data_IF_388830395321
#
_entry.id   IF_388830395321
#
_cell.length_a   1.000
_cell.length_b   1.000
_cell.length_c   1.000
_cell.angle_alpha   90.00
_cell.angle_beta   90.00
_cell.angle_gamma   90.00
#
_symmetry.space_group_name_H-M   'P 1'
#
loop_
_entity.id
_entity.type
_entity.pdbx_description
1 polymer ?
#
# COMPACT_ATOMS: atom_id res chain seq x y z
N UNK A 1 27.54 -74.11 28.59
CA UNK A 1 28.55 -73.74 28.24
C UNK A 1 27.88 -72.15 27.40
N UNK A 2 28.79 -70.99 28.40
CA UNK A 2 28.66 -69.55 26.90
C UNK A 2 29.55 -69.50 26.20
N UNK A 3 28.78 -69.30 24.51
CA UNK A 3 29.65 -69.54 23.81
C UNK A 3 30.70 -68.32 23.47
N UNK A 4 31.95 -68.82 23.39
CA UNK A 4 32.79 -67.67 23.28
C UNK A 4 33.01 -66.14 22.90
N UNK A 5 32.71 -65.64 23.50
CA UNK A 5 32.21 -64.02 23.20
C UNK A 5 32.92 -63.42 22.10
N UNK A 6 33.75 -63.64 21.96
CA UNK A 6 35.28 -62.69 21.36
C UNK A 6 35.02 -62.73 19.65
N UNK A 7 34.18 -63.79 19.08
CA UNK A 7 34.00 -63.55 17.51
C UNK A 7 32.93 -63.71 17.18
N UNK A 8 31.82 -63.54 18.25
CA UNK A 8 30.19 -63.51 17.82
C UNK A 8 29.77 -61.88 18.13
N UNK A 9 30.42 -61.37 18.99
CA UNK A 9 29.63 -60.18 19.38
C UNK A 9 30.09 -58.71 18.67
N UNK A 10 30.95 -59.10 17.78
CA UNK A 10 31.26 -58.10 16.76
C UNK A 10 30.17 -58.28 15.63
N UNK A 11 29.81 -59.51 15.42
CA UNK A 11 28.66 -59.41 14.31
C UNK A 11 27.11 -59.66 14.73
N UNK A 12 26.87 -59.17 15.84
CA UNK A 12 26.13 -58.98 16.82
C UNK A 12 25.63 -57.53 16.59
N UNK A 13 26.87 -56.64 17.17
CA UNK A 13 26.91 -55.42 17.06
C UNK A 13 26.21 -54.61 15.73
N UNK A 14 27.21 -55.17 14.36
CA UNK A 14 27.02 -54.69 13.15
C UNK A 14 25.57 -55.05 13.08
N UNK A 15 24.52 -56.10 12.92
CA UNK A 15 23.14 -56.40 13.10
C UNK A 15 22.55 -55.05 13.66
N UNK A 16 22.85 -54.71 14.70
CA UNK A 16 21.93 -53.65 15.87
C UNK A 16 22.34 -52.45 14.73
N UNK A 17 23.68 -52.17 14.61
CA UNK A 17 24.01 -50.60 13.97
C UNK A 17 23.26 -50.47 12.73
N UNK A 18 23.33 -51.91 11.86
CA UNK A 18 22.33 -51.99 10.79
C UNK A 18 20.94 -51.65 11.05
N UNK A 19 19.83 -52.13 11.85
CA UNK A 19 18.78 -51.92 12.26
C UNK A 19 18.57 -50.36 12.47
N UNK A 20 19.68 -49.85 13.46
CA UNK A 20 19.09 -48.66 14.09
C UNK A 20 19.34 -47.63 12.70
N UNK A 21 20.66 -47.94 11.95
CA UNK A 21 20.62 -46.96 10.96
C UNK A 21 19.43 -47.06 9.82
N UNK A 22 18.99 -48.08 9.97
CA UNK A 22 17.67 -48.10 9.02
C UNK A 22 16.67 -47.63 9.05
N UNK A 23 16.37 -47.75 10.13
CA UNK A 23 15.52 -46.80 11.07
C UNK A 23 15.40 -45.32 11.31
N UNK A 24 16.80 -44.86 11.51
CA UNK A 24 17.31 -43.66 10.89
C UNK A 24 16.73 -43.06 9.75
N UNK A 25 17.22 -43.85 8.74
CA UNK A 25 17.01 -43.54 7.26
C UNK A 25 15.43 -43.84 6.91
N UNK A 26 14.57 -44.48 7.72
CA UNK A 26 13.00 -43.95 7.63
C UNK A 26 12.61 -42.94 8.36
N UNK A 27 13.25 -42.75 9.46
CA UNK A 27 12.19 -41.41 9.89
C UNK A 27 13.04 -40.11 9.31
N UNK A 28 13.99 -40.46 8.64
CA UNK A 28 14.73 -39.37 7.58
C UNK A 28 13.86 -39.13 6.96
N UNK A 29 13.47 -40.14 5.93
CA UNK A 29 12.70 -39.65 4.86
C UNK A 29 11.06 -39.48 4.90
N UNK A 30 10.62 -40.08 6.15
CA UNK A 30 9.36 -40.05 6.79
C UNK A 30 8.95 -38.17 7.05
N UNK A 31 10.47 -37.94 8.13
CA UNK A 31 10.38 -36.20 8.19
C UNK A 31 10.64 -35.72 6.85
N UNK A 32 11.65 -35.51 5.52
CA UNK A 32 11.40 -34.72 4.09
C UNK A 32 9.90 -35.09 3.22
N UNK A 33 9.21 -35.80 3.83
CA UNK A 33 7.81 -36.67 3.26
C UNK A 33 7.12 -35.48 3.81
N UNK A 34 6.89 -35.36 5.21
CA UNK A 34 6.21 -34.60 5.96
C UNK A 34 6.84 -33.07 5.34
N UNK A 35 7.80 -32.81 5.52
CA UNK A 35 8.45 -31.33 5.56
C UNK A 35 7.91 -30.63 3.91
N UNK A 36 7.84 -31.81 3.27
CA UNK A 36 7.15 -31.48 1.74
C UNK A 36 6.10 -31.21 1.87
N UNK A 37 5.34 -32.32 2.46
CA UNK A 37 3.57 -32.13 2.21
C UNK A 37 3.36 -30.23 3.51
N UNK A 38 4.08 -30.37 4.07
CA UNK A 38 3.73 -28.89 5.14
C UNK A 38 3.88 -27.44 3.74
N UNK A 39 4.93 -27.61 3.58
CA UNK A 39 5.79 -26.33 2.38
C UNK A 39 4.86 -26.47 1.24
N UNK A 40 4.43 -27.54 0.93
CA UNK A 40 3.32 -28.06 0.22
C UNK A 40 1.78 -26.79 0.20
N UNK A 41 1.50 -26.90 1.68
CA UNK A 41 0.58 -26.81 2.35
C UNK A 41 0.49 -25.06 2.43
N UNK A 42 1.79 -24.80 3.26
CA UNK A 42 1.57 -23.26 3.15
C UNK A 42 1.70 -22.44 2.08
N UNK A 43 2.41 -22.92 0.90
CA UNK A 43 2.36 -22.50 -0.15
C UNK A 43 0.47 -22.53 -0.75
N UNK A 44 -0.62 -23.40 -0.97
CA UNK A 44 -1.26 -23.46 -0.92
C UNK A 44 -2.26 -22.69 -0.28
N UNK A 45 -1.83 -22.04 0.80
CA UNK A 45 -2.40 -21.53 1.94
C UNK A 45 -2.74 -19.66 1.51
N UNK A 46 -0.86 -19.62 1.67
CA UNK A 46 -0.75 -18.50 1.16
C UNK A 46 -1.25 -17.72 -0.92
N UNK A 47 -1.07 -18.49 -1.22
CA UNK A 47 -2.08 -18.40 -2.92
C UNK A 47 -3.22 -18.09 -2.57
N UNK A 48 -3.64 -18.73 -1.92
CA UNK A 48 -5.70 -18.59 -1.57
C UNK A 48 -5.66 -17.63 -0.64
N UNK A 49 -4.64 -16.90 0.23
CA UNK A 49 -5.10 -16.19 0.72
C UNK A 49 -4.43 -14.54 -0.26
N UNK A 50 -3.53 -14.65 -0.67
CA UNK A 50 -3.22 -13.57 -1.52
C UNK A 50 -4.36 -13.25 -2.72
N UNK A 51 -5.07 -14.72 -3.45
CA UNK A 51 -6.26 -14.20 -3.97
C UNK A 51 -7.43 -13.24 -3.54
N UNK A 52 -8.10 -13.91 -2.13
CA UNK A 52 -8.75 -13.12 -1.53
C UNK A 52 -8.54 -11.96 -0.93
N UNK A 53 -7.49 -11.33 -0.48
CA UNK A 53 -6.96 -9.96 -0.19
C UNK A 53 -6.93 -9.28 -1.27
N UNK A 54 -6.94 -10.01 -2.60
CA UNK A 54 -6.81 -9.38 -4.13
C UNK A 54 -8.58 -8.71 -4.39
N UNK A 55 -9.14 -9.91 -4.40
CA UNK A 55 -10.68 -9.65 -4.68
C UNK A 55 -11.15 -8.56 -3.87
N UNK A 56 -10.96 -8.88 -2.43
CA UNK A 56 -11.46 -7.90 -1.30
C UNK A 56 -10.78 -6.42 -1.83
N UNK A 57 -9.48 -6.08 -2.11
CA UNK A 57 -9.14 -4.55 -2.59
C UNK A 57 -9.92 -4.21 -3.69
N UNK A 58 -9.80 -5.11 -4.61
CA UNK A 58 -10.50 -4.81 -6.12
C UNK A 58 -12.03 -4.77 -5.85
N UNK A 59 -12.48 -5.42 -5.01
CA UNK A 59 -14.38 -4.71 -4.42
C UNK A 59 -14.40 -3.72 -3.63
N UNK A 60 -13.93 -3.64 -3.05
CA UNK A 60 -13.70 -2.20 -2.00
C UNK A 60 -13.73 -1.25 -2.76
N UNK A 61 -12.53 -1.15 -3.49
CA UNK A 61 -11.95 -0.07 -4.20
C UNK A 61 -12.94 0.24 -5.29
N UNK A 62 -13.76 -0.59 -5.80
CA UNK A 62 -14.39 -0.38 -6.78
C UNK A 62 -16.01 0.43 -6.22
N UNK A 63 -16.05 -0.38 -4.88
CA UNK A 63 -17.56 -0.06 -4.67
C UNK A 63 -17.29 1.52 -3.83
N UNK A 64 -16.18 1.88 -3.32
CA UNK A 64 -15.49 3.42 -2.63
C UNK A 64 -15.80 4.30 -4.55
N UNK A 65 -14.92 3.74 -4.83
CA UNK A 65 -15.13 4.66 -6.33
C UNK A 65 -16.43 5.04 -6.82
N UNK A 66 -17.15 3.36 -6.92
CA UNK A 66 -18.74 4.11 -7.35
C UNK A 66 -19.34 4.69 -6.34
N UNK A 67 -19.28 4.84 -5.00
CA UNK A 67 -19.71 5.90 -4.04
C UNK A 67 -19.52 7.20 -4.24
N UNK A 68 -18.08 7.62 -4.14
CA UNK A 68 -17.56 8.57 -5.03
C UNK A 68 -18.64 9.21 -6.30
N UNK A 69 -18.57 8.44 -7.12
CA UNK A 69 -19.05 8.77 -8.41
C UNK A 69 -20.35 9.53 -8.34
N UNK A 70 -20.93 8.46 -7.32
CA UNK A 70 -22.34 9.09 -7.22
C UNK A 70 -22.40 10.03 -6.17
N UNK A 71 -21.58 10.57 -5.49
CA UNK A 71 -21.82 11.51 -4.42
C UNK A 71 -21.68 13.14 -5.84
N UNK A 72 -20.57 12.72 -6.29
CA UNK A 72 -20.24 13.85 -7.57
C UNK A 72 -21.24 14.64 -8.35
N UNK A 73 -21.92 12.87 -8.91
CA UNK A 73 -22.95 12.98 -9.88
C UNK A 73 -24.26 13.68 -9.19
N UNK A 74 -24.43 13.46 -8.26
CA UNK A 74 -25.80 14.01 -7.08
C UNK A 74 -25.38 15.27 -7.11
N UNK A 75 -23.98 15.91 -7.08
CA UNK A 75 -23.92 17.33 -6.76
C UNK A 75 -23.88 18.03 -8.17
N UNK A 76 -23.25 17.77 -8.86
CA UNK A 76 -23.35 17.84 -10.50
C UNK A 76 -24.75 18.29 -11.16
N UNK A 77 -25.57 17.17 -11.04
CA UNK A 77 -27.54 17.22 -11.23
C UNK A 77 -27.65 18.70 -10.31
N UNK A 78 -27.13 18.84 -9.32
CA UNK A 78 -27.95 19.98 -8.21
C UNK A 78 -27.26 21.03 -8.63
N UNK A 79 -26.12 21.44 -9.22
CA UNK A 79 -25.44 22.23 -9.70
C UNK A 79 -24.40 22.55 -10.79
N UNK A 80 -24.67 22.38 -11.68
CA UNK A 80 -23.92 22.01 -13.16
C UNK A 80 -22.48 22.96 -13.41
N UNK A 81 -23.10 24.26 -13.29
CA UNK A 81 -22.41 25.49 -13.73
C UNK A 81 -21.38 25.68 -12.49
N UNK A 82 -21.67 25.40 -11.14
CA UNK A 82 -20.66 25.89 -10.09
C UNK A 82 -19.62 24.36 -9.96
N UNK A 83 -20.59 23.29 -9.98
CA UNK A 83 -19.57 22.01 -10.19
C UNK A 83 -18.64 22.43 -10.51
N UNK A 84 -18.67 22.57 -12.55
CA UNK A 84 -18.13 23.13 -13.13
C UNK A 84 -16.55 23.58 -12.74
N UNK A 85 -17.31 25.19 -12.71
CA UNK A 85 -16.21 26.35 -11.93
C UNK A 85 -15.24 25.46 -10.94
N UNK A 86 -15.65 24.89 -9.87
CA UNK A 86 -14.98 25.04 -8.52
C UNK A 86 -13.72 23.64 -9.12
N UNK A 87 -14.39 22.45 -9.76
CA UNK A 87 -13.64 21.42 -10.39
C UNK A 87 -12.28 21.89 -11.22
N UNK A 88 -12.66 23.10 -11.96
CA UNK A 88 -11.97 23.70 -12.99
C UNK A 88 -10.78 24.87 -11.65
N UNK A 89 -11.11 24.99 -10.80
CA UNK A 89 -10.52 26.08 -9.76
C UNK A 89 -9.86 25.44 -9.26
N UNK A 90 -10.20 24.15 -8.41
CA UNK A 90 -9.52 22.90 -7.58
C UNK A 90 -7.97 22.25 -8.40
N UNK A 91 -8.18 22.14 -10.02
CA UNK A 91 -7.51 21.66 -11.08
C UNK A 91 -6.34 23.08 -10.50
N UNK A 92 -6.69 24.24 -10.82
CA UNK A 92 -5.87 25.38 -11.09
C UNK A 92 -4.57 25.78 -9.77
N UNK A 93 -5.93 25.61 -8.62
CA UNK A 93 -4.44 25.38 -7.10
C UNK A 93 -4.21 24.11 -7.35
N UNK A 94 -4.61 23.27 -7.35
CA UNK A 94 -3.94 21.61 -6.83
C UNK A 94 -2.64 21.44 -8.27
N UNK A 95 -2.68 20.78 -9.07
CA UNK A 95 -1.90 20.42 -10.35
C UNK A 95 -1.31 21.12 -10.94
N UNK A 96 -2.26 22.75 -11.20
CA UNK A 96 -0.86 23.93 -11.23
C UNK A 96 -0.54 24.63 -10.57
N UNK A 97 -0.25 24.08 -9.25
CA UNK A 97 0.17 24.94 -7.91
C UNK A 97 1.77 26.01 -8.30
N UNK A 98 2.75 24.76 -8.34
CA UNK A 98 3.64 25.17 -8.86
C UNK A 98 3.63 26.00 -10.18
N UNK A 99 3.01 26.67 -11.08
CA UNK A 99 3.26 26.72 -12.08
C UNK A 99 2.91 28.55 -11.58
N UNK A 100 3.58 29.41 -12.34
CA UNK A 100 3.47 30.96 -12.20
C UNK A 100 2.47 31.17 -13.39
N UNK A 101 1.42 31.96 -13.19
CA UNK A 101 0.00 32.16 -13.32
C UNK A 101 -0.23 34.10 -13.72
N UNK A 102 -0.52 33.81 -14.80
CA UNK A 102 -0.73 35.47 -15.30
C UNK A 102 -2.08 36.05 -15.23
N UNK A 103 -2.66 36.70 -14.91
CA UNK A 103 -4.07 37.08 -15.33
C UNK A 103 -4.15 38.00 -15.74
N UNK A 104 -5.00 38.02 -16.95
CA UNK A 104 -4.54 39.52 -17.77
C UNK A 104 -6.04 40.09 -17.82
N UNK A 105 -7.08 41.13 -17.24
CA UNK A 105 -7.78 41.93 -17.68
C UNK A 105 -7.92 43.06 -19.06
N UNK A 106 -8.95 42.63 -19.69
CA UNK A 106 -8.79 43.69 -20.85
C UNK A 106 -8.96 45.32 -20.30
N UNK A 107 -9.59 45.31 -18.79
CA UNK A 107 -10.72 46.20 -18.52
C UNK A 107 -9.76 47.18 -17.55
N UNK A 108 -8.75 46.83 -17.16
CA UNK A 108 -7.72 47.39 -16.60
C UNK A 108 -6.47 48.22 -16.71
N UNK A 109 -6.06 49.06 -17.47
CA UNK A 109 -4.98 49.49 -17.54
C UNK A 109 -4.12 49.01 -16.86
N UNK A 110 -2.68 47.87 -16.77
CA UNK A 110 -1.80 47.92 -16.31
C UNK A 110 -2.06 47.11 -15.12
N UNK A 111 -2.57 46.66 -14.73
CA UNK A 111 -2.19 45.67 -13.41
C UNK A 111 -2.20 44.29 -13.27
N UNK A 112 -0.55 43.75 -13.68
CA UNK A 112 -0.55 41.97 -13.56
C UNK A 112 -0.92 41.95 -12.32
N UNK A 113 -1.60 41.12 -12.43
CA UNK A 113 -1.81 40.20 -10.78
C UNK A 113 -1.18 39.01 -11.05
N UNK A 114 -0.12 38.98 -10.20
CA UNK A 114 0.65 37.81 -10.18
C UNK A 114 0.33 37.33 -8.60
N UNK A 115 -1.02 35.80 -9.27
CA UNK A 115 -1.28 35.03 -8.39
C UNK A 115 -0.09 34.00 -7.34
N UNK A 116 0.29 34.44 -6.68
CA UNK A 116 0.96 33.11 -6.14
C UNK A 116 0.17 32.34 -5.20
N UNK A 117 0.25 31.08 -5.63
CA UNK A 117 -0.48 30.29 -4.80
C UNK A 117 0.41 28.71 -4.24
N UNK A 118 1.58 29.19 -3.26
CA UNK A 118 1.97 29.13 -2.49
C UNK A 118 1.36 28.79 -1.27
N UNK A 119 1.31 28.25 -0.48
CA UNK A 119 0.60 28.31 0.68
C UNK A 119 1.61 29.18 2.02
N UNK A 120 0.65 30.53 2.14
CA UNK A 120 1.27 31.35 3.12
C UNK A 120 1.04 31.13 4.38
N UNK A 121 2.45 30.86 5.40
CA UNK A 121 1.97 30.16 6.50
C UNK A 121 1.68 31.44 6.93
N UNK A 122 0.64 31.99 7.94
CA UNK A 122 -0.33 32.64 8.51
C UNK A 122 -0.07 34.06 7.73
N UNK A 123 -1.86 34.31 7.82
CA UNK A 123 -2.44 35.05 7.46
C UNK A 123 -2.67 36.44 8.61
N UNK A 124 -1.45 37.23 8.43
CA UNK A 124 -1.07 38.15 9.45
C UNK A 124 -1.93 39.50 8.98
N UNK A 125 -3.19 39.25 10.66
CA UNK A 125 -4.02 40.54 10.29
C UNK A 125 -3.76 41.68 10.12
N UNK A 126 -2.41 42.35 9.64
CA UNK A 126 -1.76 43.51 9.78
C UNK A 126 -1.28 43.91 8.12
N UNK A 127 -1.51 43.18 7.16
CA UNK A 127 -0.96 43.16 5.84
C UNK A 127 -1.90 44.27 4.66
N UNK A 128 -2.97 44.65 5.29
CA UNK A 128 -3.84 45.24 4.85
C UNK A 128 -4.13 46.43 5.37
N UNK A 129 -3.54 47.01 6.51
CA UNK A 129 -3.78 48.24 7.10
C UNK A 129 -2.25 48.81 7.04
N UNK A 130 -2.32 49.77 6.19
CA UNK A 130 -1.83 51.05 6.04
C UNK A 130 -1.72 52.10 6.76
N UNK A 131 -0.98 51.91 7.88
CA UNK A 131 -1.02 52.29 9.15
C UNK A 131 0.35 53.36 9.39
N UNK A 132 0.57 53.76 7.85
CA UNK A 132 1.47 55.07 7.42
C UNK A 132 0.96 56.07 7.51
N UNK A 133 -0.49 56.32 7.58
CA UNK A 133 -1.09 57.40 7.98
C UNK A 133 -1.70 58.54 9.10
N UNK A 134 -1.59 57.22 10.14
CA UNK A 134 -2.13 57.93 11.62
C UNK A 134 -0.62 58.56 12.28
N UNK A 135 -0.57 59.61 11.66
CA UNK A 135 0.82 60.19 12.43
C UNK A 135 1.36 61.33 11.44
N UNK A 136 0.47 62.23 11.23
CA UNK A 136 1.12 63.35 10.62
C UNK A 136 -0.27 64.32 10.32
#
# INVERSE_FOLDING_TARGET
AHPPVKEVAPAFQDVLAAKEQARTMVFAANAEAEKALAEGSIKSMKITSEAKAYKYDVSNVAIAEAFRFRQQLAAYKQQPMLFRLRTYLDFLENDCKDLRKFILSSQIPSQIYELNMEEKPALDLLDGADVSNIGK
#
